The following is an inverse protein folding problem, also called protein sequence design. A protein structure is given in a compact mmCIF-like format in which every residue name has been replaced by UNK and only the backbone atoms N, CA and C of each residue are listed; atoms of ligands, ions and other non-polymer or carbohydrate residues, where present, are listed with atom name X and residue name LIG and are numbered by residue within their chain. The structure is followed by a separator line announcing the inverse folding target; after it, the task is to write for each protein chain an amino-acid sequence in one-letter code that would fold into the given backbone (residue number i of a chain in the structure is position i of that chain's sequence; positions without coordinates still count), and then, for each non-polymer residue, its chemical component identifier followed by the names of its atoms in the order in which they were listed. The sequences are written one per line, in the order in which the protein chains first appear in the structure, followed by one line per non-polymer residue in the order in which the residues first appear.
data_IF_312852867513
#
_entry.id   IF_312852867513
#
_cell.length_a   1.000
_cell.length_b   1.000
_cell.length_c   1.000
_cell.angle_alpha   90.00
_cell.angle_beta   90.00
_cell.angle_gamma   90.00
#
_symmetry.space_group_name_H-M   'P 1'
#
loop_
_entity.id
_entity.type
_entity.pdbx_description
1 polymer ?
#
# COMPACT_ATOMS: atom_id res chain seq x y z
N UNK A 1 8.95 -16.43 4.49
CA UNK A 1 8.00 -16.33 4.80
C UNK A 1 6.59 -16.08 4.23
N UNK A 2 5.84 -17.14 4.20
CA UNK A 2 4.26 -16.96 3.46
C UNK A 2 3.68 -15.55 3.59
N UNK A 3 3.61 -14.86 3.01
CA UNK A 3 2.71 -13.54 2.90
C UNK A 3 1.15 -14.28 2.81
N UNK A 4 0.82 -15.35 1.62
CA UNK A 4 -0.98 -15.69 1.65
C UNK A 4 -1.90 -15.68 2.87
N UNK A 5 -0.81 -16.07 4.16
CA UNK A 5 -1.77 -16.09 5.78
C UNK A 5 -2.04 -14.97 6.08
N UNK A 6 -2.32 -13.38 5.34
CA UNK A 6 -1.89 -12.38 5.92
C UNK A 6 -3.78 -12.16 4.93
N UNK A 7 -4.08 -12.32 3.44
CA UNK A 7 -4.65 -12.23 2.68
C UNK A 7 -6.32 -11.91 3.98
N UNK A 8 -6.76 -11.20 3.35
CA UNK A 8 -8.75 -10.45 3.74
C UNK A 8 -7.63 -10.04 5.77
N UNK A 9 -6.73 -9.86 6.00
CA UNK A 9 -6.48 -9.22 7.29
C UNK A 9 -6.65 -7.73 7.29
N UNK A 10 -6.82 -7.33 8.33
CA UNK A 10 -6.86 -5.50 8.37
C UNK A 10 -5.26 -5.53 9.12
N UNK A 11 -4.57 -4.71 8.68
CA UNK A 11 -3.36 -4.79 9.39
C UNK A 11 -2.22 -2.83 9.11
N UNK A 12 -2.02 -2.33 9.90
CA UNK A 12 -0.96 -1.52 9.84
C UNK A 12 -0.12 -1.38 9.81
N UNK A 13 1.03 -0.47 8.68
CA UNK A 13 2.18 -0.89 8.74
C UNK A 13 2.44 0.84 8.34
N UNK A 14 3.91 1.27 9.09
CA UNK A 14 4.71 2.04 8.88
C UNK A 14 5.73 2.47 8.89
N UNK A 15 5.97 3.38 8.08
CA UNK A 15 7.55 3.61 7.32
C UNK A 15 7.90 4.61 6.63
N UNK A 16 8.45 5.01 5.65
CA UNK A 16 8.74 5.49 4.62
C UNK A 16 8.54 5.15 3.63
N UNK A 17 8.03 6.24 2.34
CA UNK A 17 7.14 5.89 1.02
C UNK A 17 8.34 5.84 0.41
N UNK A 18 8.93 4.90 -0.31
CA UNK A 18 10.21 4.71 -1.10
C UNK A 18 9.57 5.31 -2.68
N UNK A 19 8.33 4.44 -3.19
CA UNK A 19 7.95 5.20 -4.54
C UNK A 19 6.27 5.24 -4.14
N UNK A 20 5.82 6.01 -5.56
CA UNK A 20 4.46 6.56 -5.30
C UNK A 20 4.57 6.97 -7.15
N UNK A 21 3.31 6.21 -7.10
CA UNK A 21 2.44 6.35 -8.71
C UNK A 21 0.72 6.75 -8.89
N UNK A 22 0.20 7.49 -8.81
CA UNK A 22 -1.82 7.66 -9.08
C UNK A 22 -1.71 8.26 -10.85
N UNK A 23 -2.64 7.99 -10.77
CA UNK A 23 -3.90 8.39 -12.13
C UNK A 23 -5.71 8.53 -11.59
N UNK A 24 -6.02 9.54 -11.93
CA UNK A 24 -7.76 10.06 -11.68
C UNK A 24 -8.11 9.87 -10.06
N UNK A 25 -7.02 10.21 -9.54
CA UNK A 25 -7.89 10.43 -8.01
C UNK A 25 -7.30 9.09 -6.99
N UNK A 26 -6.94 7.99 -7.40
CA UNK A 26 -6.19 6.55 -7.07
C UNK A 26 -4.95 6.89 -7.09
N UNK A 27 -4.38 5.59 -6.41
CA UNK A 27 -2.94 5.69 -6.64
C UNK A 27 -2.47 4.83 -5.95
N UNK A 28 -1.19 4.16 -6.08
CA UNK A 28 -0.44 3.47 -5.16
C UNK A 28 0.90 3.64 -4.80
N UNK A 29 1.37 3.23 -3.81
CA UNK A 29 2.98 4.05 -2.96
C UNK A 29 3.17 2.45 -2.81
N UNK A 30 4.77 2.98 -2.36
CA UNK A 30 5.32 1.93 -1.48
C UNK A 30 5.89 2.15 -0.18
N UNK A 31 5.61 1.68 0.94
CA UNK A 31 6.42 1.75 2.14
C UNK A 31 7.07 0.70 2.27
N UNK A 32 8.42 1.22 2.57
CA UNK A 32 9.63 0.53 3.50
C UNK A 32 9.66 0.57 5.16
N UNK A 33 9.44 -0.33 5.85
CA UNK A 33 9.29 -0.18 7.15
C UNK A 33 10.66 -0.69 7.85
N UNK A 34 11.68 -0.61 7.26
CA UNK A 34 13.02 -1.06 7.38
C UNK A 34 13.55 -2.74 7.18
N UNK A 35 12.40 -3.89 7.03
CA UNK A 35 12.48 -4.79 7.13
C UNK A 35 12.23 -5.81 5.68
N UNK A 36 11.00 -4.68 5.09
CA UNK A 36 10.67 -5.22 3.54
C UNK A 36 9.68 -3.69 2.80
N UNK A 37 9.14 -4.39 1.81
CA UNK A 37 8.45 -2.98 1.12
C UNK A 37 6.73 -3.84 1.22
N UNK A 38 5.87 -3.12 1.31
CA UNK A 38 4.72 -2.93 0.75
C UNK A 38 3.91 -1.98 0.16
N UNK A 39 3.34 -2.96 -1.27
CA UNK A 39 2.63 -1.68 -1.79
C UNK A 39 1.15 -1.69 -1.39
N UNK A 40 0.77 -0.41 -1.32
CA UNK A 40 -0.46 0.24 -1.00
C UNK A 40 -1.02 0.75 -2.17
N UNK A 41 -2.49 0.39 -2.20
CA UNK A 41 -3.16 0.83 -3.09
C UNK A 41 -4.55 1.92 -1.77
N UNK A 42 -4.29 2.94 -2.65
CA UNK A 42 -5.05 4.18 -1.91
C UNK A 42 -6.35 4.62 -3.23
N UNK A 43 -7.54 4.41 -2.79
CA UNK A 43 -8.57 4.80 -3.44
C UNK A 43 -9.21 6.02 -3.36
N UNK A 44 -9.10 6.80 -2.09
CA UNK A 44 -9.69 7.88 -1.61
C UNK A 44 -8.84 8.63 -0.40
N UNK A 45 -8.21 8.38 -0.34
CA UNK A 45 -6.84 8.81 0.49
C UNK A 45 -5.65 10.25 -0.23
N UNK A 46 -5.83 10.15 -1.05
CA UNK A 46 -4.71 10.56 -1.98
C UNK A 46 -3.26 9.91 -1.79
N UNK A 47 -2.34 9.89 -2.49
CA UNK A 47 -0.89 9.37 -2.65
C UNK A 47 0.05 10.15 -1.80
N UNK A 48 0.66 9.49 -1.05
CA UNK A 48 1.70 10.56 -0.14
C UNK A 48 3.11 10.68 -1.21
N UNK A 49 3.43 11.74 -1.27
CA UNK A 49 4.74 11.82 -1.86
C UNK A 49 6.12 10.93 -1.66
N UNK A 50 6.98 10.66 -2.28
CA UNK A 50 8.29 9.94 -1.88
C UNK A 50 8.90 10.43 -1.32
N UNK A 51 9.40 9.54 0.08
CA UNK A 51 10.31 9.91 1.01
C UNK A 51 9.19 10.48 2.53
N UNK A 52 8.28 10.85 2.47
CA UNK A 52 7.05 10.85 4.10
C UNK A 52 7.21 9.75 4.46
N UNK A 53 7.11 10.07 5.75
CA UNK A 53 6.61 9.12 7.15
C UNK A 53 4.89 9.21 6.95
N UNK A 54 4.54 7.68 6.93
CA UNK A 54 3.36 7.39 7.27
C UNK A 54 3.39 5.96 8.35
N UNK A 55 1.93 6.28 8.63
CA UNK A 55 0.94 4.93 8.87
C UNK A 55 0.16 4.34 8.08
N UNK A 56 -0.02 3.41 7.47
CA UNK A 56 -1.13 3.58 6.84
C UNK A 56 -2.17 1.89 7.19
N UNK A 57 -3.20 1.78 7.25
CA UNK A 57 -4.13 0.44 7.75
C UNK A 57 -4.90 -0.12 6.62
N UNK A 58 -5.01 -0.87 6.14
CA UNK A 58 -5.97 -1.11 5.28
C UNK A 58 -6.18 -2.86 5.44
N UNK A 59 -6.43 -3.50 4.08
CA UNK A 59 -6.87 -5.36 4.12
C UNK A 59 -5.51 -6.07 2.87
N UNK A 60 -5.24 -6.90 3.54
CA UNK A 60 -4.46 -7.35 2.54
C UNK A 60 -4.90 -7.93 1.21
N UNK A 61 -4.59 -7.70 0.01
CA UNK A 61 -5.44 -8.60 -0.85
C UNK A 61 -4.13 -8.92 -1.98
N UNK A 62 -4.34 -10.40 -2.65
CA UNK A 62 -3.73 -10.63 -3.65
C UNK A 62 -3.96 -10.43 -4.94
N UNK A 63 -3.14 -10.73 -6.47
CA UNK A 63 -3.67 -11.07 -7.43
C UNK A 63 -4.02 -9.48 -8.32
N UNK A 64 -3.65 -7.98 -7.76
CA UNK A 64 -4.25 -6.71 -7.82
C UNK A 64 -3.86 -6.39 -9.06
N UNK A 65 -4.28 -5.81 -9.88
CA UNK A 65 -3.89 -5.02 -10.90
C UNK A 65 -4.06 -3.51 -11.05
N UNK A 66 -3.16 -2.37 -11.24
CA UNK A 66 -3.66 -1.04 -11.27
C UNK A 66 -2.74 -0.04 -12.22
N UNK A 67 -2.97 0.56 -13.24
CA UNK A 67 -1.84 1.16 -14.15
C UNK A 67 -0.97 0.61 -14.56
N UNK A 68 -1.84 -0.51 -15.75
CA UNK A 68 -0.83 -1.26 -16.38
C UNK A 68 0.17 -2.15 -15.74
N UNK A 69 0.21 -2.12 -14.52
CA UNK A 69 1.26 -3.21 -13.69
C UNK A 69 0.18 -3.93 -12.69
N UNK A 70 0.53 -5.73 -12.69
CA UNK A 70 0.07 -6.56 -11.76
C UNK A 70 1.16 -6.79 -9.96
N UNK A 71 0.30 -6.55 -9.38
CA UNK A 71 1.01 -6.60 -8.05
C UNK A 71 1.07 -8.25 -7.29
N UNK A 72 1.55 -8.86 -6.85
CA UNK A 72 1.37 -10.02 -6.19
C UNK A 72 0.29 -10.21 -4.97
N UNK A 73 0.76 -8.80 -3.84
CA UNK A 73 0.53 -8.41 -2.82
C UNK A 73 0.36 -7.39 -3.03
N UNK A 74 -0.97 -6.48 -2.35
CA UNK A 74 -1.02 -5.18 -1.56
C UNK A 74 -1.90 -5.01 -0.32
N UNK A 75 -1.55 -4.44 0.24
CA UNK A 75 -2.51 -3.12 1.53
C UNK A 75 -3.52 -2.65 0.34
N UNK A 76 -4.60 -2.99 0.47
CA UNK A 76 -5.65 -1.77 0.35
C UNK A 76 -6.39 -0.92 1.74
N UNK A 77 -5.96 0.58 1.13
CA UNK A 77 -5.80 1.34 2.49
C UNK A 77 -7.26 1.23 2.57
N UNK A 78 -7.75 1.21 4.06
CA UNK A 78 -9.55 1.40 4.41
C UNK A 78 -9.01 2.71 5.38
N UNK A 79 -8.83 3.37 5.79
CA UNK A 79 -9.13 4.46 6.25
C UNK A 79 -7.64 5.55 6.57
N UNK A 80 -7.95 6.77 6.52
CA UNK A 80 -7.56 7.42 6.50
C UNK A 80 -6.08 8.14 7.08
N UNK A 81 -5.12 7.69 6.68
CA UNK A 81 -3.48 8.62 7.44
C UNK A 81 -3.90 9.61 8.46
N UNK A 82 -2.70 9.07 9.53
CA UNK A 82 -2.73 10.67 10.17
C UNK A 82 -1.34 10.97 9.95
#
# INVERSE_FOLDING_TARGET
RDPGRFVGKEVTIAGRVSSSFGALGSGVFQIDDGTGTMWVFSQSFGVPGNGARVATTGRIEQGFSFGGRSFATILRETQRRH
#
